data_IF_491049771971
#
_entry.id   IF_491049771971
#
_cell.length_a   1.000
_cell.length_b   1.000
_cell.length_c   1.000
_cell.angle_alpha   90.00
_cell.angle_beta   90.00
_cell.angle_gamma   90.00
#
_symmetry.space_group_name_H-M   'P 1'
#
loop_
_entity.id
_entity.type
_entity.pdbx_description
1 polymer ?
#
# COMPACT_ATOMS: atom_id res chain seq x y z
N UNK A 1 10.49 -21.40 -9.09
CA UNK A 1 11.12 -20.41 -8.20
C UNK A 1 11.41 -18.56 -8.84
N UNK A 2 11.86 -18.69 -10.11
CA UNK A 2 12.11 -17.36 -10.77
C UNK A 2 10.68 -16.41 -10.89
N UNK A 3 9.65 -17.52 -11.25
CA UNK A 3 8.37 -16.77 -11.56
C UNK A 3 7.82 -16.50 -10.45
N UNK A 4 7.80 -16.68 -9.24
CA UNK A 4 7.25 -16.93 -7.89
C UNK A 4 7.89 -15.39 -7.57
N UNK A 5 8.85 -15.30 -7.50
CA UNK A 5 10.20 -14.51 -7.16
C UNK A 5 9.65 -12.95 -7.96
N UNK A 6 9.70 -13.03 -9.47
CA UNK A 6 8.63 -11.98 -10.34
C UNK A 6 7.74 -11.49 -9.84
N UNK A 7 6.54 -12.20 -9.05
CA UNK A 7 5.34 -12.13 -9.11
C UNK A 7 5.03 -11.23 -7.87
N UNK A 8 5.73 -11.94 -6.84
CA UNK A 8 5.70 -11.49 -5.29
C UNK A 8 6.69 -9.84 -5.68
N UNK A 9 7.52 -9.80 -6.00
CA UNK A 9 8.11 -8.46 -6.69
C UNK A 9 7.31 -7.70 -6.93
N UNK A 10 6.46 -8.13 -8.02
CA UNK A 10 5.89 -7.61 -8.83
C UNK A 10 4.41 -6.71 -7.95
N UNK A 11 3.80 -7.66 -7.10
CA UNK A 11 2.79 -7.48 -5.88
C UNK A 11 2.81 -6.61 -5.12
N UNK A 12 4.77 -6.98 -4.57
CA UNK A 12 5.10 -5.67 -3.87
C UNK A 12 5.52 -3.88 -4.67
N UNK A 13 5.32 -4.12 -5.30
CA UNK A 13 5.43 -2.55 -6.78
C UNK A 13 3.68 -2.43 -6.38
N UNK A 14 3.07 -3.43 -6.98
CA UNK A 14 1.67 -2.81 -6.92
C UNK A 14 0.84 -2.13 -5.69
N UNK A 15 1.28 -3.18 -4.74
CA UNK A 15 0.84 -2.69 -3.09
C UNK A 15 1.36 -0.92 -2.89
N UNK A 16 3.01 -1.05 -2.84
CA UNK A 16 3.55 0.50 -2.88
C UNK A 16 2.65 1.15 -3.74
N UNK A 17 2.64 1.12 -4.62
CA UNK A 17 1.92 2.62 -5.46
C UNK A 17 0.57 2.85 -4.69
N UNK A 18 -0.23 1.71 -4.46
CA UNK A 18 -1.41 1.96 -4.13
C UNK A 18 -1.78 2.59 -2.57
N UNK A 19 -0.07 2.05 -1.72
CA UNK A 19 -0.22 3.17 -0.23
C UNK A 19 0.37 4.42 -0.78
N UNK A 20 1.25 5.05 -1.93
CA UNK A 20 1.39 6.36 -1.94
C UNK A 20 0.10 6.95 -2.76
N UNK A 21 -0.39 6.44 -3.32
CA UNK A 21 -1.70 7.04 -4.35
C UNK A 21 -2.66 7.31 -2.76
N UNK A 22 -3.03 6.67 -2.14
CA UNK A 22 -4.21 6.64 -0.97
C UNK A 22 -3.01 7.46 -0.26
N UNK A 23 -1.84 7.73 0.04
CA UNK A 23 -1.48 9.03 0.97
C UNK A 23 -1.73 9.88 0.07
N UNK A 24 -1.15 10.39 -0.83
CA UNK A 24 -1.51 11.70 -1.70
C UNK A 24 -2.91 12.12 -1.71
N UNK A 25 -4.36 11.24 -1.56
CA UNK A 25 -5.71 11.10 -1.76
C UNK A 25 -5.89 11.79 0.22
N UNK A 26 -5.28 11.31 0.73
CA UNK A 26 -5.05 11.61 2.00
C UNK A 26 -4.74 12.73 2.60
N UNK A 27 -3.46 13.49 2.19
CA UNK A 27 -2.34 14.36 2.15
C UNK A 27 -3.53 15.68 1.26
N UNK A 28 -3.90 15.36 0.30
CA UNK A 28 -5.04 16.46 -0.95
C UNK A 28 -6.36 16.91 0.29
N UNK A 29 -6.62 15.33 0.65
CA UNK A 29 -7.93 15.82 1.32
C UNK A 29 -7.83 16.77 2.68
N UNK A 30 -6.90 16.49 3.52
CA UNK A 30 -6.29 17.66 4.63
C UNK A 30 -6.14 18.93 4.22
N UNK A 31 -5.85 18.95 3.26
CA UNK A 31 -5.42 20.77 2.51
C UNK A 31 -6.59 21.12 1.92
N UNK A 32 -7.21 20.76 1.28
CA UNK A 32 -8.23 21.23 0.44
C UNK A 32 -9.36 22.12 1.08
N UNK A 33 -9.71 21.94 2.75
CA UNK A 33 -10.32 22.36 3.11
C UNK A 33 -12.24 21.91 3.19
N UNK A 34 -11.89 20.89 2.55
CA UNK A 34 -13.32 20.57 1.89
C UNK A 34 -13.26 18.80 2.98
N UNK A 35 -14.61 18.67 3.41
CA UNK A 35 -15.03 17.38 3.86
C UNK A 35 -14.47 16.14 3.25
N UNK A 36 -13.63 15.62 3.41
CA UNK A 36 -13.25 14.46 2.68
C UNK A 36 -14.30 13.46 2.27
N UNK A 37 -14.68 13.00 1.14
CA UNK A 37 -15.84 12.24 0.37
C UNK A 37 -15.48 11.12 0.17
N UNK A 38 -15.64 9.69 -0.38
CA UNK A 38 -15.66 8.57 -0.54
C UNK A 38 -15.55 8.65 -2.01
N UNK A 39 -16.26 9.67 -2.76
CA UNK A 39 -15.98 9.62 -4.54
C UNK A 39 -14.46 10.24 -4.94
N UNK A 40 -14.09 11.47 -3.67
CA UNK A 40 -13.02 12.43 -3.89
C UNK A 40 -11.63 11.47 -3.76
N UNK A 41 -11.72 10.05 -2.68
CA UNK A 41 -10.93 9.34 -2.24
C UNK A 41 -11.00 7.92 -2.28
N UNK A 42 -11.28 7.40 -3.31
CA UNK A 42 -11.42 6.31 -4.25
C UNK A 42 -10.52 4.83 -3.69
N UNK A 43 -8.93 5.67 -3.59
CA UNK A 43 -8.36 4.47 -2.77
C UNK A 43 -8.53 4.20 -1.49
N UNK A 44 -8.05 5.42 -0.80
CA UNK A 44 -8.22 5.27 0.96
C UNK A 44 -9.57 4.41 1.42
N UNK A 45 -10.69 4.65 0.49
CA UNK A 45 -11.79 4.24 0.65
C UNK A 45 -12.03 2.59 0.36
N UNK A 46 -11.17 2.21 -0.35
CA UNK A 46 -10.80 0.90 -0.53
C UNK A 46 -9.95 0.39 0.71
N UNK A 47 -9.30 1.25 1.24
CA UNK A 47 -8.19 0.84 1.90
C UNK A 47 -8.64 0.49 3.87
N UNK A 48 -9.39 2.21 3.91
CA UNK A 48 -9.87 2.07 4.85
C UNK A 48 -11.62 2.90 4.91
N UNK A 49 -12.63 2.31 4.37
CA UNK A 49 -13.68 2.65 3.95
C UNK A 49 -14.61 3.02 5.58
N UNK A 50 -14.21 2.91 6.67
CA UNK A 50 -14.87 3.43 8.01
C UNK A 50 -14.31 4.84 8.14
N UNK A 51 -13.53 5.55 7.37
CA UNK A 51 -13.08 7.06 7.20
C UNK A 51 -14.22 7.73 6.83
N UNK A 52 -15.56 7.20 5.87
CA UNK A 52 -16.47 7.43 5.19
C UNK A 52 -17.96 7.52 5.92
N UNK A 53 -18.01 7.08 6.93
CA UNK A 53 -19.06 6.65 7.97
C UNK A 53 -19.27 7.76 8.65
N UNK A 54 -20.30 8.38 8.29
CA UNK A 54 -20.32 9.92 9.06
C UNK A 54 -21.27 9.65 10.23
N UNK A 55 -21.44 8.51 11.04
CA UNK A 55 -21.51 8.84 12.32
C UNK A 55 -20.20 8.71 13.46
N UNK A 56 -19.30 7.88 12.95
CA UNK A 56 -17.80 7.93 13.57
C UNK A 56 -16.65 9.01 13.31
N UNK A 57 -16.86 9.83 11.85
CA UNK A 57 -16.44 10.71 11.65
C UNK A 57 -16.72 11.95 12.27
N UNK A 58 -18.15 12.20 12.25
CA UNK A 58 -18.04 13.46 13.26
C UNK A 58 -17.88 13.67 14.56
N UNK A 59 -17.77 12.33 15.19
CA UNK A 59 -17.45 12.01 16.82
C UNK A 59 -15.87 12.62 17.19
N UNK A 60 -15.02 12.01 15.93
CA UNK A 60 -13.46 11.64 16.02
C UNK A 60 -12.83 11.45 14.92
N UNK A 61 -12.65 12.76 14.15
CA UNK A 61 -11.87 12.72 12.79
C UNK A 61 -10.98 12.61 12.66
N UNK A 62 -10.15 13.06 13.90
CA UNK A 62 -8.55 12.83 13.66
C UNK A 62 -7.97 11.61 14.31
N UNK A 63 -8.50 10.67 14.65
CA UNK A 63 -8.72 9.38 15.38
C UNK A 63 -8.23 8.44 14.09
N UNK A 64 -9.71 8.52 13.57
CA UNK A 64 -9.93 7.89 11.97
C UNK A 64 -9.38 8.37 11.42
N UNK A 65 -8.74 9.32 10.76
CA UNK A 65 -7.46 9.85 9.58
C UNK A 65 -5.98 9.23 10.31
N UNK A 66 -6.14 9.13 11.79
CA UNK A 66 -4.65 8.58 12.40
C UNK A 66 -4.46 6.95 11.95
N UNK A 67 -5.82 6.49 12.12
CA UNK A 67 -6.53 4.92 11.59
C UNK A 67 -5.85 4.54 10.22
N UNK A 68 -6.60 5.59 9.43
CA UNK A 68 -6.47 5.46 8.00
C UNK A 68 -4.88 5.31 7.55
N UNK A 69 -3.92 6.80 8.35
CA UNK A 69 -2.66 6.68 7.63
C UNK A 69 -1.95 5.67 8.34
N UNK A 70 -2.42 5.19 9.17
CA UNK A 70 -1.82 3.90 9.93
C UNK A 70 -1.61 2.99 8.78
N UNK A 71 -2.77 2.41 8.88
CA UNK A 71 -2.92 1.33 7.85
C UNK A 71 -2.58 1.54 6.22
N UNK A 72 -2.67 2.90 5.70
CA UNK A 72 -1.64 2.90 4.81
C UNK A 72 -0.38 3.02 4.96
N UNK A 73 0.80 3.36 6.05
CA UNK A 73 1.87 3.36 5.65
C UNK A 73 2.13 1.60 6.43
N UNK A 74 0.97 0.83 7.16
CA UNK A 74 1.32 -0.70 7.22
C UNK A 74 1.50 -1.44 5.65
N UNK A 75 0.78 -0.74 4.87
CA UNK A 75 0.38 -1.43 3.60
C UNK A 75 1.90 -1.29 2.56
N UNK A 76 2.25 0.33 2.90
CA UNK A 76 3.55 0.67 2.34
C UNK A 76 4.69 0.17 2.86
N UNK A 77 4.89 0.12 3.75
CA UNK A 77 6.48 -0.74 4.70
C UNK A 77 6.17 -2.58 4.11
N UNK A 78 4.87 -2.83 4.87
CA UNK A 78 4.66 -4.59 4.12
C UNK A 78 5.20 -5.01 2.42
N UNK A 79 4.23 -3.68 2.13
CA UNK A 79 5.18 -3.73 0.80
C UNK A 79 6.43 -3.83 0.00
N UNK A 80 7.09 -3.06 0.73
CA UNK A 80 8.67 -2.91 0.51
C UNK A 80 9.25 -4.11 0.86
N UNK A 81 8.78 -5.07 2.08
CA UNK A 81 9.58 -6.23 2.11
C UNK A 81 9.01 -7.39 1.55
N UNK A 82 8.02 -7.21 0.90
CA UNK A 82 7.41 -8.28 -0.31
C UNK A 82 8.50 -8.30 -1.33
N UNK A 83 8.80 -6.65 -1.84
CA UNK A 83 9.09 -7.06 -3.06
C UNK A 83 10.90 -6.86 -2.69
N UNK A 84 11.45 -6.52 -1.66
CA UNK A 84 12.94 -7.25 -0.94
C UNK A 84 12.38 -9.12 -0.91
N UNK A 85 11.91 -9.06 -0.44
CA UNK A 85 11.40 -11.15 -0.77
C UNK A 85 11.66 -11.45 -1.91
N UNK A 86 10.61 -10.55 -3.11
CA UNK A 86 10.34 -11.13 -4.64
C UNK A 86 11.55 -11.17 -5.13
N UNK A 87 12.74 -10.06 -4.61
CA UNK A 87 14.05 -9.39 -5.31
C UNK A 87 14.75 -10.55 -5.30
N UNK A 88 15.34 -11.31 -3.57
CA UNK A 88 16.17 -12.31 -3.09
C UNK A 88 16.07 -13.93 -3.90
N UNK A 89 14.45 -13.56 -3.90
CA UNK A 89 14.03 -15.21 -4.44
C UNK A 89 14.62 -15.20 -5.88
N UNK A 90 14.57 -14.06 -6.44
CA UNK A 90 14.72 -14.19 -8.28
C UNK A 90 15.99 -14.00 -8.28
N UNK A 91 16.76 -13.53 -7.80
CA UNK A 91 18.23 -13.61 -7.56
C UNK A 91 18.92 -14.70 -7.09
N UNK A 92 18.92 -15.54 -6.22
CA UNK A 92 18.86 -16.86 -5.77
C UNK A 92 18.54 -18.04 -6.97
N UNK A 93 17.00 -17.38 -7.39
CA UNK A 93 17.32 -18.75 -8.27
C UNK A 93 17.84 -18.50 -9.60
N UNK A 94 18.63 -17.42 -10.09
CA UNK A 94 18.92 -17.39 -11.40
C UNK A 94 20.47 -17.49 -10.83
N UNK A 95 20.86 -17.30 -9.71
CA UNK A 95 22.02 -18.24 -9.29
C UNK A 95 22.55 -19.61 -9.26
N UNK A 96 21.59 -20.23 -8.86
CA UNK A 96 21.09 -21.76 -9.03
C UNK A 96 21.85 -22.15 -10.31
N UNK A 97 20.79 -21.83 -11.40
CA UNK A 97 21.10 -21.99 -12.46
C UNK A 97 21.82 -21.90 -13.49
N UNK A 98 23.03 -20.64 -12.90
CA UNK A 98 24.56 -20.07 -13.81
C UNK A 98 25.05 -21.73 -12.99
N UNK A 99 24.84 -21.91 -11.64
CA UNK A 99 26.44 -23.07 -11.69
C UNK A 99 25.88 -24.35 -11.77
N UNK A 100 24.52 -24.57 -12.11
CA UNK A 100 23.84 -25.81 -12.92
C UNK A 100 23.99 -25.66 -14.31
N UNK A 101 24.90 -25.20 -14.77
CA UNK A 101 25.35 -24.77 -16.34
C UNK A 101 26.78 -25.15 -16.50
N UNK A 102 27.60 -24.86 -15.43
CA UNK A 102 28.78 -24.98 -15.85
C UNK A 102 29.35 -26.44 -15.03
#
# INVERSE_FOLDING_TARGET
MRILGLLIALLGVALFVLSVMSWRELRDAATSGQMPSAEAMPLTRIIYPRLFEIEETVVKPAELARDAFGRISLIGTGSLVLLMIGVVTFVLSQRSQAEQRL
#
